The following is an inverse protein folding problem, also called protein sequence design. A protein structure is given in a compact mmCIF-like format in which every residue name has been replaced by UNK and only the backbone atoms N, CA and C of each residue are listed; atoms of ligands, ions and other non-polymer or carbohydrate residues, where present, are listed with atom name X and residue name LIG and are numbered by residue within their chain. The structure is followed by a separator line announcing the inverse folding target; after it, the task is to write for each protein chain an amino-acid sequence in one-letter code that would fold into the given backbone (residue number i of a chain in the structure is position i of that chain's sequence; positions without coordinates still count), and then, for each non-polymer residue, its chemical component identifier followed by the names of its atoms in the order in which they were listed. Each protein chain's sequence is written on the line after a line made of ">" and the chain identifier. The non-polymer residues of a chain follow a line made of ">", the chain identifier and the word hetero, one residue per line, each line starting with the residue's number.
data_IF_000829105492
#
_entry.id   IF_000829105492
#
_cell.length_a   1.000
_cell.length_b   1.000
_cell.length_c   1.000
_cell.angle_alpha   90.00
_cell.angle_beta   90.00
_cell.angle_gamma   90.00
#
_symmetry.space_group_name_H-M   'P 1'
#
loop_
_entity.id
_entity.type
_entity.pdbx_description
1 polymer ?
#
# COMPACT_ATOMS: atom_id res chain seq x y z
N UNK A 1 19.69 -5.49 -7.33
CA UNK A 1 18.92 -5.55 -8.45
C UNK A 1 17.74 -5.94 -8.66
N UNK A 2 16.60 -5.79 -8.74
CA UNK A 2 14.80 -6.45 -8.56
C UNK A 2 14.94 -7.13 -9.57
N UNK A 3 14.82 -7.94 -9.56
CA UNK A 3 14.45 -9.60 -10.32
C UNK A 3 12.86 -9.08 -10.46
N UNK A 4 12.71 -8.35 -11.73
CA UNK A 4 11.30 -8.01 -12.55
C UNK A 4 11.48 -9.75 -13.61
N UNK A 5 10.69 -10.79 -12.93
CA UNK A 5 10.45 -11.98 -13.52
C UNK A 5 8.82 -11.38 -14.63
N UNK A 6 9.35 -10.83 -16.11
CA UNK A 6 8.51 -10.15 -16.52
C UNK A 6 8.73 -11.65 -17.90
N UNK A 7 7.56 -12.50 -16.98
CA UNK A 7 7.22 -13.71 -17.80
C UNK A 7 6.49 -13.27 -19.59
N UNK A 8 6.51 -13.49 -20.79
CA UNK A 8 6.01 -12.87 -22.05
C UNK A 8 4.32 -13.10 -22.05
N UNK A 9 4.68 -11.40 -21.84
CA UNK A 9 3.17 -11.27 -22.31
C UNK A 9 3.12 -9.94 -23.06
N UNK A 10 2.21 -10.07 -24.16
CA UNK A 10 2.35 -8.73 -24.93
C UNK A 10 2.17 -7.69 -24.75
N UNK A 11 3.40 -6.66 -24.75
CA UNK A 11 3.84 -5.41 -24.42
C UNK A 11 2.72 -4.29 -24.52
N UNK A 12 1.79 -4.74 -25.92
CA UNK A 12 1.07 -3.53 -26.07
C UNK A 12 -0.54 -4.00 -25.57
N UNK A 13 -0.62 -4.81 -24.40
CA UNK A 13 -1.81 -4.96 -23.23
C UNK A 13 -1.61 -4.30 -22.02
N UNK A 14 -0.38 -4.25 -21.48
CA UNK A 14 0.30 -3.96 -20.36
C UNK A 14 -0.48 -2.00 -20.23
N UNK A 15 -1.61 -2.04 -19.18
CA UNK A 15 -1.22 -0.82 -18.94
C UNK A 15 -0.58 0.37 -18.70
N UNK A 16 0.22 1.44 -19.20
CA UNK A 16 1.33 2.45 -18.93
C UNK A 16 1.44 2.75 -17.65
N UNK A 17 2.37 2.23 -16.92
CA UNK A 17 2.48 2.69 -15.62
C UNK A 17 1.93 3.93 -14.66
N UNK A 18 1.34 4.84 -15.84
CA UNK A 18 0.75 5.63 -15.10
C UNK A 18 -0.94 5.65 -15.02
N UNK A 19 -0.93 4.73 -15.24
CA UNK A 19 -2.71 3.87 -15.01
C UNK A 19 -2.61 3.09 -13.70
N UNK A 20 -1.75 2.58 -13.20
CA UNK A 20 -1.91 1.50 -12.15
C UNK A 20 -1.76 2.49 -10.47
N UNK A 21 -3.28 1.81 -9.83
CA UNK A 21 -3.17 1.97 -8.78
C UNK A 21 -2.94 1.06 -7.70
N UNK A 22 -3.58 1.34 -6.50
CA UNK A 22 -3.83 0.09 -5.31
C UNK A 22 -4.95 0.18 -4.60
N UNK A 23 -5.59 -1.12 -4.08
CA UNK A 23 -6.54 -0.86 -2.80
C UNK A 23 -5.74 -1.82 -1.91
N UNK A 24 -5.85 -1.32 -0.73
CA UNK A 24 -5.00 -1.88 0.71
C UNK A 24 -6.19 -2.02 1.20
N UNK A 25 -6.25 -2.90 2.35
CA UNK A 25 -6.87 -3.27 3.44
C UNK A 25 -6.13 -3.11 4.59
N UNK A 26 -6.21 -2.15 5.50
CA UNK A 26 -5.32 -1.50 6.38
C UNK A 26 -5.40 -2.45 7.91
N UNK A 27 -6.94 -2.80 7.42
CA UNK A 27 -6.98 -4.61 8.66
C UNK A 27 -6.26 -5.29 8.71
N UNK A 28 -5.28 -6.03 7.23
CA UNK A 28 -4.58 -6.61 7.13
C UNK A 28 -3.30 -6.74 7.05
N UNK A 29 -3.11 -5.41 7.43
CA UNK A 29 -1.59 -5.40 8.06
C UNK A 29 -1.28 -5.72 9.34
N UNK A 30 0.15 -6.35 9.56
CA UNK A 30 0.25 -6.90 11.03
C UNK A 30 1.04 -5.64 11.56
N UNK A 31 0.98 -5.27 12.67
CA UNK A 31 0.52 -3.86 13.41
C UNK A 31 1.52 -4.53 14.47
N UNK A 32 2.52 -4.20 15.27
CA UNK A 32 3.04 -4.83 16.36
C UNK A 32 2.52 -3.68 17.37
N UNK A 33 1.89 -4.72 18.42
CA UNK A 33 1.36 -4.05 19.45
C UNK A 33 2.07 -2.55 20.29
N UNK A 34 3.45 -2.86 20.18
CA UNK A 34 4.13 -1.34 21.11
C UNK A 34 3.79 -0.51 19.97
N UNK A 35 3.82 -0.67 19.04
CA UNK A 35 3.53 0.61 17.47
C UNK A 35 2.03 0.92 17.99
N UNK A 36 1.09 -0.45 18.26
CA UNK A 36 -0.60 0.49 18.35
C UNK A 36 -0.68 1.29 19.55
N UNK A 37 0.46 0.99 20.86
CA UNK A 37 -0.04 1.75 22.20
C UNK A 37 0.64 3.02 21.85
N UNK A 38 2.05 2.86 20.81
CA UNK A 38 2.96 4.21 21.03
C UNK A 38 1.93 5.43 20.16
N UNK A 39 1.17 4.61 19.07
CA UNK A 39 0.47 5.28 18.22
C UNK A 39 -0.90 6.44 19.02
N UNK A 40 -1.57 5.41 20.23
CA UNK A 40 -2.50 5.57 20.67
C UNK A 40 -2.52 6.38 21.74
N UNK A 41 -1.04 6.87 21.99
CA UNK A 41 -1.03 7.56 22.56
C UNK A 41 0.13 9.08 22.36
N UNK A 42 -0.11 9.15 21.14
CA UNK A 42 0.36 9.99 19.88
C UNK A 42 1.73 10.01 20.06
N UNK A 43 2.20 9.16 20.61
CA UNK A 43 3.88 8.84 20.38
C UNK A 43 4.37 8.27 19.00
N UNK A 44 4.82 9.08 18.37
CA UNK A 44 5.36 8.73 16.82
C UNK A 44 6.83 8.84 16.53
N UNK A 45 7.49 8.33 15.56
CA UNK A 45 8.73 8.74 14.97
C UNK A 45 9.62 9.98 14.93
N UNK A 46 10.42 10.48 14.98
CA UNK A 46 11.13 11.94 14.74
C UNK A 46 10.93 12.03 13.53
N UNK A 47 11.05 10.94 12.57
CA UNK A 47 11.23 10.89 11.26
C UNK A 47 9.77 10.45 10.65
N UNK A 48 8.73 10.43 11.52
CA UNK A 48 7.24 10.18 10.70
C UNK A 48 7.02 11.47 9.98
N UNK A 49 7.21 12.68 10.76
CA UNK A 49 6.94 13.51 9.27
C UNK A 49 7.41 13.55 8.23
N UNK A 50 8.76 13.45 8.26
CA UNK A 50 9.28 13.37 6.55
C UNK A 50 8.49 12.24 6.42
N UNK A 51 7.32 11.38 6.07
CA UNK A 51 6.71 10.49 5.76
C UNK A 51 5.26 10.75 5.30
N UNK A 52 5.02 12.03 6.10
CA UNK A 52 3.92 12.02 6.09
C UNK A 52 3.46 12.50 4.33
N UNK A 53 4.34 13.62 3.91
CA UNK A 53 4.28 13.68 2.48
C UNK A 53 3.84 12.64 1.91
N UNK A 54 4.06 11.30 2.01
CA UNK A 54 3.55 10.42 1.12
C UNK A 54 1.74 10.12 1.34
N UNK A 55 1.25 10.51 2.18
CA UNK A 55 -0.33 10.29 2.47
C UNK A 55 -1.18 11.06 1.26
N UNK A 56 -0.43 12.14 -0.03
CA UNK A 56 -1.07 12.51 -0.51
C UNK A 56 -1.12 11.63 -1.34
N UNK A 57 -0.30 10.27 -1.70
CA UNK A 57 -0.63 9.81 -2.18
C UNK A 57 -1.89 8.52 -2.09
N UNK A 58 -2.72 8.90 -0.90
CA UNK A 58 -3.85 8.28 -0.30
C UNK A 58 -5.06 8.90 -0.88
N UNK A 59 -6.21 8.44 -1.65
CA UNK A 59 -7.15 9.23 -2.37
C UNK A 59 -8.45 9.52 -1.16
N UNK A 60 -8.51 8.39 -0.49
CA UNK A 60 -9.71 8.50 1.04
C UNK A 60 -8.37 8.41 2.24
N UNK A 61 -7.83 9.77 1.91
CA UNK A 61 -6.83 9.52 3.49
C UNK A 61 -7.42 10.42 4.74
N UNK A 62 -8.49 11.26 4.39
CA UNK A 62 -9.34 11.65 5.99
C UNK A 62 -10.70 10.76 6.17
N UNK A 63 -10.79 9.71 5.46
CA UNK A 63 -11.61 8.73 5.84
C UNK A 63 -10.87 7.70 6.47
N UNK A 64 -10.14 7.57 5.90
CA UNK A 64 -9.23 6.39 6.52
C UNK A 64 -8.48 6.60 8.12
N UNK A 65 -8.13 8.29 7.37
CA UNK A 65 -7.66 8.39 9.37
C UNK A 65 -8.73 8.52 10.45
N UNK A 66 -9.79 8.90 9.56
CA UNK A 66 -10.85 8.85 10.95
C UNK A 66 -11.38 7.52 11.07
N UNK A 67 -11.69 6.41 10.02
CA UNK A 67 -11.77 4.97 10.47
C UNK A 67 -10.61 3.91 11.60
N UNK A 68 -9.69 4.77 10.84
CA UNK A 68 -8.35 3.58 11.93
C UNK A 68 -7.44 5.02 12.29
N UNK A 69 -7.82 5.75 13.24
CA UNK A 69 -6.84 6.43 13.87
C UNK A 69 -5.55 6.22 14.60
N UNK A 70 -5.51 5.12 15.14
CA UNK A 70 -3.96 4.45 15.25
C UNK A 70 -3.22 3.59 14.28
N UNK A 71 -3.90 3.12 13.64
CA UNK A 71 -3.42 2.49 12.56
C UNK A 71 -2.90 3.21 11.61
N UNK A 72 -3.66 3.75 11.11
CA UNK A 72 -3.08 4.50 9.78
C UNK A 72 -1.72 5.50 10.15
N UNK A 73 -2.03 6.33 11.01
CA UNK A 73 -0.34 6.89 11.07
C UNK A 73 0.67 5.56 11.12
N UNK A 74 0.33 5.40 11.70
CA UNK A 74 1.59 3.74 11.37
C UNK A 74 2.27 3.37 9.88
N UNK A 75 1.10 3.63 8.92
CA UNK A 75 1.72 3.22 7.99
C UNK A 75 2.70 4.41 7.19
N UNK A 76 3.06 5.79 8.13
CA UNK A 76 4.01 6.60 7.58
C UNK A 76 5.58 6.65 8.68
N UNK A 77 5.23 5.03 9.71
CA UNK A 77 6.14 5.15 10.28
C UNK A 77 7.59 4.76 9.36
N UNK A 78 8.83 5.30 9.72
CA UNK A 78 10.20 4.66 8.77
C UNK A 78 10.29 3.05 9.37
N UNK A 79 9.70 2.21 8.15
CA UNK A 79 10.92 0.92 8.45
C UNK A 79 12.57 1.11 8.72
N UNK A 80 12.61 0.07 9.81
CA UNK A 80 14.35 -0.11 9.66
C UNK A 80 13.73 -1.54 9.57
N UNK A 81 14.75 -2.40 8.60
CA UNK A 81 14.97 -3.87 8.29
C UNK A 81 13.11 -4.54 8.21
N UNK A 82 12.71 -3.39 7.73
CA UNK A 82 10.91 -4.08 7.30
C UNK A 82 11.07 -5.54 6.61
N UNK A 83 9.79 -6.21 6.61
CA UNK A 83 9.49 -7.30 5.73
C UNK A 83 9.63 -6.98 4.14
N UNK A 84 9.15 -8.12 3.32
CA UNK A 84 9.36 -8.25 1.85
C UNK A 84 7.65 -7.48 1.60
N UNK A 85 7.94 -6.89 0.18
CA UNK A 85 6.50 -6.10 -0.19
C UNK A 85 6.55 -6.80 -1.73
N UNK A 86 5.88 -7.65 -2.11
CA UNK A 86 5.83 -7.71 -3.47
C UNK A 86 4.35 -8.43 -4.21
N UNK A 87 4.10 -8.37 -5.24
CA UNK A 87 2.99 -8.33 -6.08
C UNK A 87 2.81 -9.98 -6.67
N UNK A 88 1.67 -10.62 -6.71
CA UNK A 88 1.86 -11.81 -7.44
C UNK A 88 0.44 -11.86 -8.24
N UNK A 89 -0.09 -12.77 -8.79
CA UNK A 89 -1.05 -12.83 -9.68
C UNK A 89 -2.15 -13.48 -8.53
N UNK A 90 -3.24 -12.75 -8.79
CA UNK A 90 -4.42 -12.70 -8.29
C UNK A 90 -4.67 -14.29 -7.80
N UNK A 91 -4.74 -14.78 -8.92
CA UNK A 91 -4.94 -16.66 -9.20
C UNK A 91 -4.12 -17.50 -8.21
N UNK A 92 -3.01 -17.04 -7.84
CA UNK A 92 -2.17 -17.81 -7.08
C UNK A 92 -1.82 -17.09 -5.46
N UNK A 93 -1.80 -15.59 -5.63
CA UNK A 93 -1.82 -14.75 -4.29
C UNK A 93 -2.41 -15.91 -2.96
N UNK A 94 -3.54 -16.72 -2.79
CA UNK A 94 -4.14 -17.46 -1.89
C UNK A 94 -3.48 -18.61 -1.38
N UNK A 95 -3.26 -19.25 -2.59
CA UNK A 95 -1.76 -20.60 -2.34
C UNK A 95 -0.71 -20.05 -2.07
N UNK A 96 -0.03 -19.29 -2.29
CA UNK A 96 1.05 -18.51 -2.28
C UNK A 96 1.20 -18.03 -0.67
N UNK A 97 0.59 -17.37 -0.18
CA UNK A 97 0.47 -17.18 1.16
C UNK A 97 0.33 -18.66 2.06
N UNK A 98 -0.89 -19.41 1.41
CA UNK A 98 -0.76 -20.75 2.20
C UNK A 98 0.77 -21.35 2.34
N UNK A 99 1.29 -21.43 1.51
CA UNK A 99 2.55 -22.03 1.51
C UNK A 99 3.87 -21.40 2.05
N UNK A 100 3.89 -19.87 2.22
CA UNK A 100 4.57 -19.17 2.97
C UNK A 100 3.81 -19.72 4.45
N UNK A 101 2.98 -19.90 4.95
CA UNK A 101 2.63 -19.84 6.29
C UNK A 101 3.06 -21.02 6.83
N UNK A 102 2.53 -22.07 5.61
CA UNK A 102 3.35 -23.67 6.08
C UNK A 102 4.43 -23.98 6.23
N UNK A 103 5.25 -22.80 5.38
CA UNK A 103 6.49 -22.97 5.81
C UNK A 103 7.23 -22.95 7.15
N UNK A 104 6.16 -21.98 7.85
CA UNK A 104 6.93 -21.16 9.52
C UNK A 104 7.49 -20.66 9.42
N UNK A 105 8.68 -20.21 8.34
CA UNK A 105 9.54 -18.72 8.56
C UNK A 105 8.78 -17.42 8.40
N UNK A 106 7.54 -17.46 7.65
CA UNK A 106 7.05 -15.90 7.62
C UNK A 106 5.61 -16.20 7.99
N UNK A 107 5.66 -16.12 9.53
CA UNK A 107 3.99 -16.31 10.13
C UNK A 107 2.99 -15.19 9.82
N UNK A 108 3.72 -14.02 10.03
CA UNK A 108 2.88 -12.68 9.42
C UNK A 108 2.83 -12.36 7.77
N UNK A 109 3.07 -13.24 6.94
CA UNK A 109 2.38 -12.95 5.62
C UNK A 109 1.01 -13.07 5.71
N UNK A 110 0.53 -11.80 4.75
CA UNK A 110 -0.56 -11.24 4.58
C UNK A 110 -0.53 -10.67 3.21
N UNK A 111 -2.05 -11.18 2.79
CA UNK A 111 -2.12 -10.09 1.09
C UNK A 111 -2.75 -8.88 2.22
N UNK A 112 -2.68 -7.27 1.29
CA UNK A 112 -2.50 -6.64 2.04
C UNK A 112 -3.52 -5.44 1.26
N UNK A 113 -3.62 -6.19 0.31
CA UNK A 113 -4.31 -5.43 -1.14
C UNK A 113 -4.19 -5.83 -2.29
N UNK A 114 -4.52 -5.09 -3.20
CA UNK A 114 -4.77 -5.71 -4.93
C UNK A 114 -3.75 -4.48 -5.54
N UNK A 115 -3.44 -4.40 -6.44
CA UNK A 115 -3.03 -3.79 -7.94
C UNK A 115 -4.49 -3.52 -8.99
N UNK A 116 -4.99 -2.34 -9.19
CA UNK A 116 -5.85 -1.75 -9.75
C UNK A 116 -5.77 -1.19 -11.42
N UNK A 117 -6.66 -1.15 -12.16
CA UNK A 117 -6.10 -0.15 -13.21
C UNK A 117 -7.13 1.08 -13.00
N UNK A 118 -5.94 2.24 -13.03
CA UNK A 118 -6.46 3.28 -12.70
C UNK A 118 -6.71 4.04 -14.22
N UNK A 119 -8.58 4.38 -14.33
CA UNK A 119 -8.83 4.87 -15.70
C UNK A 119 -9.09 6.51 -15.56
N UNK A 120 -8.11 6.94 -14.75
CA UNK A 120 -7.98 8.59 -14.72
C UNK A 120 -9.31 9.72 -14.43
N UNK A 121 -10.55 8.68 -13.56
CA UNK A 121 -11.98 9.38 -13.90
C UNK A 121 -12.07 8.98 -12.28
N UNK A 122 -12.40 10.46 -11.78
CA UNK A 122 -12.75 10.85 -10.56
C UNK A 122 -14.72 10.68 -9.79
N UNK A 123 -15.05 10.11 -9.24
CA UNK A 123 -16.50 10.82 -8.78
C UNK A 123 -16.10 11.02 -7.95
N UNK A 124 -16.72 12.16 -7.46
CA UNK A 124 -16.76 13.10 -5.88
C UNK A 124 -15.53 13.81 -6.00
N UNK A 125 -14.86 14.33 -6.59
CA UNK A 125 -14.14 15.58 -6.75
C UNK A 125 -12.73 15.70 -6.05
N UNK A 126 -12.40 14.63 -5.70
CA UNK A 126 -10.71 14.25 -5.57
C UNK A 126 -10.15 13.67 -6.62
N UNK A 127 -9.49 14.17 -7.21
CA UNK A 127 -8.11 13.75 -8.37
C UNK A 127 -7.36 14.43 -8.04
N UNK A 128 -5.71 13.94 -7.76
CA UNK A 128 -4.17 14.33 -8.43
C UNK A 128 -4.16 13.93 -9.62
N UNK A 129 -4.21 14.82 -10.76
CA UNK A 129 -3.56 14.77 -11.71
C UNK A 129 -2.13 15.04 -11.70
N UNK A 130 -1.21 14.86 -12.30
CA UNK A 130 0.03 15.57 -12.87
C UNK A 130 0.59 14.30 -14.11
N UNK A 131 1.15 15.50 -15.12
CA UNK A 131 1.14 14.77 -16.61
C UNK A 131 2.59 16.31 -16.79
N UNK A 132 3.90 15.88 -17.00
CA UNK A 132 4.77 17.05 -17.13
C UNK A 132 5.23 17.20 -15.35
N UNK A 133 6.37 18.29 -15.34
CA UNK A 133 7.13 18.21 -14.38
C UNK A 133 5.90 18.86 -12.88
N UNK A 134 5.45 17.65 -12.94
CA UNK A 134 4.24 17.83 -12.34
C UNK A 134 3.82 16.75 -11.47
N UNK A 135 3.60 16.53 -9.97
CA UNK A 135 3.59 15.85 -9.11
C UNK A 135 3.05 14.56 -9.70
N UNK A 136 3.62 13.85 -9.38
CA UNK A 136 3.91 12.58 -10.06
C UNK A 136 3.22 11.13 -9.00
N UNK A 137 1.85 11.84 -8.43
CA UNK A 137 1.32 11.01 -7.00
C UNK A 137 -0.04 10.34 -7.32
N UNK A 138 0.26 9.28 -6.66
CA UNK A 138 -1.53 9.74 -5.95
C UNK A 138 -2.61 8.63 -6.73
N UNK A 139 -2.80 7.23 -6.10
CA UNK A 139 -3.75 6.46 -6.04
C UNK A 139 -3.84 5.12 -5.62
N UNK A 140 -3.41 5.41 -4.13
CA UNK A 140 -3.49 4.06 -3.16
C UNK A 140 -5.18 4.55 -2.27
N UNK A 141 -5.71 3.36 -2.80
CA UNK A 141 -7.08 3.87 -1.54
C UNK A 141 -6.99 2.86 -0.69
N UNK A 142 -7.65 3.10 0.65
CA UNK A 142 -7.28 2.54 1.93
C UNK A 142 -8.83 1.86 1.90
N UNK A 143 -9.15 0.41 2.20
CA UNK A 143 -10.46 -0.42 2.17
C UNK A 143 -10.92 0.19 3.66
N UNK A 144 -12.33 0.62 3.86
CA UNK A 144 -12.42 1.03 4.74
C UNK A 144 -13.64 -0.01 5.85
#
# INVERSE_FOLDING_TARGET
>A
EMLMANDETDADQQPPLDRIGAVLDIQAFSFLQGGLEASRNNIYSSLQPSNLHNRRAVSNHKQAYESYPVEYPLLYDPQTAGGLLFFVDAEYAPTFQQDLLASGLFPSTAIVGEVVAFDGTCENGLCTIASGNKMTGERIRIQL
#
